data_IF_281716644982
#
_entry.id   IF_281716644982
#
_cell.length_a   1.000
_cell.length_b   1.000
_cell.length_c   1.000
_cell.angle_alpha   90.00
_cell.angle_beta   90.00
_cell.angle_gamma   90.00
#
_symmetry.space_group_name_H-M   'P 1'
#
loop_
_entity.id
_entity.type
_entity.pdbx_description
1 polymer ?
#
# COMPACT_ATOMS: atom_id res chain seq x y z
N UNK A 1 -15.79 -12.97 -25.89
CA UNK A 1 -15.19 -12.61 -24.26
C UNK A 1 -16.02 -11.13 -23.86
N UNK A 2 -16.56 -11.54 -22.74
CA UNK A 2 -17.83 -10.69 -22.14
C UNK A 2 -16.95 -8.99 -21.77
N UNK A 3 -17.54 -8.16 -21.91
CA UNK A 3 -17.31 -6.86 -21.88
C UNK A 3 -17.07 -6.75 -20.08
N UNK A 4 -17.37 -7.62 -19.03
CA UNK A 4 -16.97 -7.72 -18.08
C UNK A 4 -15.88 -8.13 -17.19
N UNK A 5 -15.30 -9.11 -18.20
CA UNK A 5 -14.23 -10.08 -17.67
C UNK A 5 -13.13 -8.57 -18.24
N UNK A 6 -13.57 -8.04 -19.29
CA UNK A 6 -12.44 -6.95 -19.49
C UNK A 6 -12.38 -5.71 -18.62
N UNK A 7 -13.81 -5.60 -17.75
CA UNK A 7 -14.04 -4.55 -16.97
C UNK A 7 -13.68 -4.63 -15.41
N UNK A 8 -13.18 -6.23 -15.35
CA UNK A 8 -12.77 -6.83 -14.17
C UNK A 8 -11.27 -6.96 -14.21
N UNK A 9 -10.72 -6.90 -15.26
CA UNK A 9 -9.58 -7.01 -15.32
C UNK A 9 -8.88 -5.52 -15.63
N UNK A 10 -9.75 -4.46 -15.96
CA UNK A 10 -9.29 -2.89 -15.63
C UNK A 10 -9.95 -2.38 -14.24
N UNK A 11 -10.36 -2.56 -13.82
CA UNK A 11 -10.86 -2.45 -11.75
C UNK A 11 -9.46 -3.21 -11.25
N UNK A 12 -8.47 -4.23 -11.68
CA UNK A 12 -7.47 -4.69 -11.20
C UNK A 12 -6.30 -3.70 -11.93
N UNK A 13 -6.56 -2.75 -12.52
CA UNK A 13 -5.67 -1.99 -12.74
C UNK A 13 -5.47 -0.72 -12.03
N UNK A 14 -6.03 -0.23 -11.56
CA UNK A 14 -5.28 1.08 -10.67
C UNK A 14 -4.69 0.56 -9.14
N UNK A 15 -4.10 -0.70 -9.85
CA UNK A 15 -3.03 -1.08 -7.85
C UNK A 15 -2.34 -0.13 -8.12
N UNK A 16 -2.22 0.36 -6.81
CA UNK A 16 -1.29 0.70 -5.93
C UNK A 16 0.01 0.06 -6.41
N UNK A 17 1.10 0.40 -6.73
CA UNK A 17 2.41 -0.40 -6.86
C UNK A 17 2.19 -1.37 -5.91
N UNK A 18 3.01 -2.41 -5.90
CA UNK A 18 3.02 -3.05 -4.53
C UNK A 18 4.11 -2.77 -3.42
N UNK A 19 5.17 -1.61 -3.79
CA UNK A 19 5.86 -0.54 -3.10
C UNK A 19 5.63 0.44 -2.98
N UNK A 20 4.56 0.83 -3.45
CA UNK A 20 4.52 1.84 -2.95
C UNK A 20 3.51 2.30 -1.90
N UNK A 21 2.55 0.88 -1.80
CA UNK A 21 1.51 0.87 -0.50
C UNK A 21 2.82 0.22 0.48
N UNK A 22 3.43 -0.75 0.42
CA UNK A 22 4.00 -1.41 1.38
C UNK A 22 4.93 0.07 2.06
N UNK A 23 5.39 1.23 1.04
CA UNK A 23 6.01 2.19 1.97
C UNK A 23 4.99 2.73 2.36
N UNK A 24 3.73 2.76 2.10
CA UNK A 24 2.73 4.13 2.79
C UNK A 24 2.36 3.54 4.18
N UNK A 25 2.92 1.88 4.37
CA UNK A 25 2.77 0.84 5.58
C UNK A 25 3.67 0.98 6.48
N UNK A 26 4.85 0.88 5.65
CA UNK A 26 6.35 1.02 6.68
C UNK A 26 6.55 1.85 7.26
N UNK A 27 6.30 3.27 6.63
CA UNK A 27 6.69 4.97 7.44
C UNK A 27 5.68 5.20 8.59
N UNK A 28 4.51 5.09 9.09
CA UNK A 28 4.20 5.55 9.71
C UNK A 28 4.57 3.87 11.25
N UNK A 29 5.00 2.58 10.50
CA UNK A 29 5.58 1.66 11.56
C UNK A 29 6.78 2.04 12.11
N UNK A 30 8.07 2.88 11.31
CA UNK A 30 9.32 2.90 11.74
C UNK A 30 9.43 3.94 12.03
N UNK A 31 8.27 5.14 11.93
CA UNK A 31 8.02 6.82 12.35
C UNK A 31 9.24 7.30 11.44
N UNK A 32 9.24 6.92 10.13
CA UNK A 32 10.29 7.43 8.90
C UNK A 32 9.31 7.65 7.71
N UNK A 33 10.18 9.01 7.26
CA UNK A 33 9.75 9.27 5.97
C UNK A 33 10.70 9.61 4.92
N UNK A 34 10.03 8.66 3.74
CA UNK A 34 11.08 8.75 2.22
C UNK A 34 11.15 10.20 2.23
N UNK A 35 12.31 10.23 1.60
CA UNK A 35 12.37 11.96 0.77
C UNK A 35 11.32 11.87 -0.66
N UNK A 36 11.13 13.18 -0.75
CA UNK A 36 10.14 13.61 -1.47
C UNK A 36 10.60 12.90 -3.73
N UNK A 37 10.17 11.99 -4.08
CA UNK A 37 10.66 11.83 -5.32
C UNK A 37 11.51 10.54 -5.25
N UNK A 38 11.67 9.70 -3.95
CA UNK A 38 12.97 8.61 -4.30
C UNK A 38 11.68 7.79 -4.82
N UNK A 39 12.32 6.61 -5.66
CA UNK A 39 11.51 5.34 -5.94
C UNK A 39 10.81 4.71 -4.53
N UNK A 40 9.72 3.79 -4.38
CA UNK A 40 9.26 3.39 -3.59
C UNK A 40 9.93 2.23 -2.74
N UNK A 41 10.76 1.26 -3.70
CA UNK A 41 12.01 0.43 -3.73
C UNK A 41 13.45 1.23 -2.95
N UNK A 42 13.64 1.81 -3.34
CA UNK A 42 15.08 2.76 -2.84
C UNK A 42 14.56 3.09 -1.48
N UNK A 43 13.44 3.60 -0.98
CA UNK A 43 13.01 4.38 0.13
C UNK A 43 12.50 3.00 1.02
N UNK A 44 11.96 1.59 0.62
CA UNK A 44 12.19 0.90 1.82
C UNK A 44 13.61 0.23 1.68
N UNK A 45 14.31 0.00 0.87
CA UNK A 45 15.77 -0.49 1.40
C UNK A 45 16.54 0.40 1.62
N UNK A 46 16.13 1.76 1.86
CA UNK A 46 16.61 2.74 2.75
C UNK A 46 16.23 2.13 4.40
N UNK A 47 15.19 2.08 4.46
CA UNK A 47 14.09 1.89 5.50
C UNK A 47 14.83 0.61 6.31
N UNK A 48 14.44 -0.34 5.48
CA UNK A 48 15.58 -1.39 6.03
C UNK A 48 16.50 -1.85 6.97
N UNK A 49 18.05 -0.91 6.24
CA UNK A 49 18.98 -0.84 6.71
C UNK A 49 18.97 0.60 8.09
N UNK A 50 18.18 1.02 8.01
CA UNK A 50 18.27 1.83 9.18
C UNK A 50 17.04 1.20 10.17
N UNK A 51 16.50 0.49 9.69
CA UNK A 51 15.67 0.00 10.80
C UNK A 51 16.22 -1.02 12.04
N UNK A 52 16.23 -0.54 12.88
CA UNK A 52 16.20 -0.93 14.36
C UNK A 52 14.99 -2.55 14.66
N UNK A 53 14.90 -2.42 16.05
CA UNK A 53 13.55 -3.22 16.44
C UNK A 53 12.60 -2.43 16.05
N UNK A 54 11.31 -3.05 15.16
CA UNK A 54 10.48 -2.12 14.80
C UNK A 54 9.66 -1.94 16.07
N UNK A 55 9.31 -0.90 16.61
CA UNK A 55 8.41 -0.77 17.96
C UNK A 55 6.77 -1.73 17.44
N UNK A 56 6.97 -1.85 18.08
CA UNK A 56 5.28 -3.13 18.46
C UNK A 56 4.45 -2.30 19.72
N UNK A 57 3.09 -1.69 18.88
CA UNK A 57 2.41 -0.54 19.12
C UNK A 57 1.38 -0.34 18.34
N UNK A 58 1.06 1.09 18.64
CA UNK A 58 0.75 2.16 17.84
C UNK A 58 0.72 2.09 16.64
N UNK A 59 1.70 2.46 15.89
CA UNK A 59 2.26 2.80 15.07
C UNK A 59 1.75 1.73 14.11
N UNK A 60 2.12 -0.09 14.51
CA UNK A 60 1.61 -1.11 13.74
C UNK A 60 -0.10 -1.53 14.20
N UNK A 61 -0.88 -0.69 14.57
CA UNK A 61 -1.86 -0.69 14.64
C UNK A 61 -2.51 0.54 13.70
N UNK A 62 -1.65 1.46 13.57
CA UNK A 62 -1.90 2.64 11.70
C UNK A 62 -1.52 2.11 11.16
N UNK A 63 -0.35 1.19 10.57
CA UNK A 63 -0.50 0.40 9.71
C UNK A 63 -1.53 -0.93 9.16
N UNK A 64 -1.94 -1.45 10.08
CA UNK A 64 -3.12 -2.45 10.13
C UNK A 64 -3.98 -1.94 9.35
N UNK A 65 -4.77 -0.46 9.89
CA UNK A 65 -5.60 0.33 9.38
C UNK A 65 -5.41 0.66 7.75
N UNK A 66 -4.54 1.37 7.50
CA UNK A 66 -4.02 1.85 6.21
C UNK A 66 -4.09 0.49 5.17
N UNK A 67 -3.84 -0.50 6.01
CA UNK A 67 -3.81 -1.63 4.50
C UNK A 67 -5.28 -2.16 4.49
N UNK A 68 -6.13 -1.89 6.04
CA UNK A 68 -7.64 -2.52 5.69
C UNK A 68 -8.22 -1.47 4.92
N UNK A 69 -7.72 -0.12 4.82
CA UNK A 69 -8.59 0.52 4.18
C UNK A 69 -8.50 0.69 2.90
N UNK A 70 -7.44 0.40 2.32
CA UNK A 70 -6.66 0.15 0.84
C UNK A 70 -7.36 -1.33 0.57
N UNK A 71 -7.74 -2.07 0.86
CA UNK A 71 -8.26 -3.39 0.62
C UNK A 71 -9.94 -3.26 0.18
N UNK A 72 -10.26 -2.26 1.34
CA UNK A 72 -11.69 -2.15 1.33
C UNK A 72 -12.41 -1.13 0.07
N UNK A 73 -11.12 -0.39 -0.14
CA UNK A 73 -11.36 0.93 -1.04
C UNK A 73 -11.58 -0.42 -2.69
N UNK A 74 -10.17 -1.01 -2.69
CA UNK A 74 -10.01 -2.19 -3.87
C UNK A 74 -11.23 -2.90 -4.21
N UNK A 75 -11.93 -3.78 -2.80
CA UNK A 75 -13.07 -4.33 -2.81
C UNK A 75 -14.34 -3.51 -3.12
N UNK A 76 -14.60 -2.48 -2.90
CA UNK A 76 -15.57 -1.29 -3.15
C UNK A 76 -15.81 -1.01 -4.85
N UNK A 77 -14.67 -0.57 -4.57
CA UNK A 77 -14.41 -0.20 -6.25
C UNK A 77 -14.92 -1.35 -7.24
N UNK A 78 -14.25 -2.54 -7.24
CA UNK A 78 -14.86 -3.78 -7.80
C UNK A 78 -16.29 -4.22 -7.55
N UNK A 79 -16.75 -4.50 -6.67
CA UNK A 79 -17.77 -4.35 -6.58
C UNK A 79 -18.70 -3.07 -6.88
N UNK A 80 -18.56 -2.08 -7.35
CA UNK A 80 -19.55 -1.30 -8.12
C UNK A 80 -20.13 -2.01 -9.63
N UNK A 81 -21.54 -2.30 -9.62
CA UNK A 81 -22.03 -2.61 -11.26
C UNK A 81 -22.12 -1.48 -11.68
N UNK A 82 -21.24 -1.32 -13.07
CA UNK A 82 -21.44 -0.72 -14.64
C UNK A 82 -22.73 0.15 -14.56
#
# INVERSE_FOLDING_TARGET
MSGADKAKRTLLGIAIPRDELALRIAQPCLGMTAAPGTDATEALDAMDRLAGPVPMGTSFRRAADAAVLYFHECINAGSQPS
#
